data_IF_802358577512
#
_entry.id   IF_802358577512
#
_cell.length_a   1.000
_cell.length_b   1.000
_cell.length_c   1.000
_cell.angle_alpha   90.00
_cell.angle_beta   90.00
_cell.angle_gamma   90.00
#
_symmetry.space_group_name_H-M   'P 1'
#
loop_
_entity.id
_entity.type
_entity.pdbx_description
1 polymer ?
#
# COMPACT_ATOMS: atom_id res chain seq x y z
N UNK A 1 -35.54 -12.81 1.42
CA UNK A 1 -35.06 -13.80 2.23
C UNK A 1 -33.30 -13.43 1.71
N UNK A 2 -32.49 -13.64 2.76
CA UNK A 2 -31.36 -13.64 2.39
C UNK A 2 -30.68 -15.14 1.51
N UNK A 3 -30.17 -15.07 0.52
CA UNK A 3 -29.63 -16.03 -0.13
C UNK A 3 -28.17 -16.15 0.01
N UNK A 4 -28.13 -17.31 1.14
CA UNK A 4 -26.97 -17.89 0.72
C UNK A 4 -26.06 -18.95 0.13
N UNK A 5 -25.02 -18.22 -0.31
CA UNK A 5 -24.16 -18.73 -1.39
C UNK A 5 -22.73 -18.57 -0.91
N UNK A 6 -22.49 -20.39 -0.74
CA UNK A 6 -21.62 -21.13 -1.46
C UNK A 6 -19.87 -20.12 -1.17
N UNK A 7 -19.55 -20.80 0.17
CA UNK A 7 -17.67 -20.89 0.44
C UNK A 7 -17.67 -22.25 -0.73
N UNK A 8 -16.05 -21.65 -1.83
CA UNK A 8 -15.61 -22.45 -2.52
C UNK A 8 -14.34 -21.55 -2.16
N UNK A 9 -13.74 -22.29 -1.12
CA UNK A 9 -12.23 -22.53 -0.70
C UNK A 9 -11.75 -23.23 -1.54
N UNK A 10 -11.23 -22.56 -2.86
CA UNK A 10 -10.48 -22.91 -3.32
C UNK A 10 -8.69 -22.97 -2.60
N UNK A 11 -8.58 -23.93 -2.15
CA UNK A 11 -7.46 -24.30 -0.95
C UNK A 11 -6.28 -24.63 -2.63
N UNK A 12 -5.39 -24.55 -2.43
CA UNK A 12 -3.59 -25.09 -2.48
C UNK A 12 -3.09 -23.59 -4.20
N UNK A 13 -2.19 -22.87 -3.76
CA UNK A 13 -1.34 -22.37 -4.39
C UNK A 13 0.08 -21.57 -3.62
N UNK A 14 -0.13 -22.22 -2.28
CA UNK A 14 1.11 -21.79 -1.98
C UNK A 14 2.42 -22.36 -2.22
N UNK A 15 3.04 -21.44 -3.24
CA UNK A 15 4.26 -21.95 -3.88
C UNK A 15 5.22 -21.11 -2.83
N UNK A 16 5.97 -21.73 -2.11
CA UNK A 16 7.24 -21.68 -0.83
C UNK A 16 7.50 -20.35 -1.54
N UNK A 17 7.62 -18.96 -1.21
CA UNK A 17 8.58 -18.05 -1.49
C UNK A 17 9.95 -18.17 -0.55
N UNK A 18 10.85 -19.14 -1.81
CA UNK A 18 11.67 -19.06 -1.59
C UNK A 18 12.95 -17.82 -0.97
N UNK A 19 13.12 -17.88 0.32
CA UNK A 19 14.48 -17.08 0.81
C UNK A 19 15.20 -16.49 -0.06
N UNK A 20 14.72 -15.19 -0.15
CA UNK A 20 15.27 -14.32 -1.29
C UNK A 20 16.77 -13.52 -0.06
N UNK A 21 17.81 -14.51 0.39
CA UNK A 21 18.75 -14.33 1.27
C UNK A 21 19.40 -12.65 0.61
N UNK A 22 19.57 -11.50 0.90
CA UNK A 22 20.14 -10.67 0.61
C UNK A 22 21.17 -11.10 1.08
N UNK A 23 21.93 -10.67 -0.85
CA UNK A 23 23.60 -10.84 -0.50
C UNK A 23 23.80 -9.66 -1.82
N UNK A 24 24.49 -8.70 -1.14
CA UNK A 24 25.01 -7.53 -1.83
C UNK A 24 26.27 -6.62 -0.87
N UNK A 25 27.34 -6.76 -0.92
CA UNK A 25 28.11 -6.30 0.39
C UNK A 25 28.03 -4.69 -0.03
N UNK A 26 28.35 -3.86 1.04
CA UNK A 26 29.01 -2.65 1.16
C UNK A 26 29.00 -2.35 2.90
N UNK A 27 30.53 -2.44 2.89
CA UNK A 27 30.74 -2.19 4.58
C UNK A 27 30.70 -0.83 4.91
N UNK A 28 30.14 -0.85 5.97
CA UNK A 28 29.28 0.17 6.53
C UNK A 28 28.88 0.10 8.09
N UNK A 29 29.43 0.16 8.78
CA UNK A 29 28.82 0.06 10.57
C UNK A 29 27.68 0.49 11.08
N UNK A 30 26.76 -0.24 11.70
CA UNK A 30 25.71 0.65 12.25
C UNK A 30 24.70 -0.31 12.26
N UNK A 31 24.55 -1.56 13.46
CA UNK A 31 22.92 -1.93 13.73
C UNK A 31 22.70 -2.88 13.32
N UNK A 32 23.48 -3.95 13.60
CA UNK A 32 22.26 -5.45 13.04
C UNK A 32 20.78 -5.37 14.05
N UNK A 33 19.80 -5.16 13.85
CA UNK A 33 18.07 -5.66 14.52
C UNK A 33 17.42 -5.58 13.30
N UNK A 34 17.35 -6.27 12.59
CA UNK A 34 16.23 -6.20 11.40
C UNK A 34 14.72 -7.33 12.19
N UNK A 35 14.24 -6.32 12.72
CA UNK A 35 12.93 -6.82 13.53
C UNK A 35 11.72 -7.01 12.20
N UNK A 36 11.86 -7.11 11.14
CA UNK A 36 10.67 -7.68 9.94
C UNK A 36 10.66 -9.13 9.48
N UNK A 37 9.54 -10.24 9.95
CA UNK A 37 9.38 -10.62 8.97
C UNK A 37 8.64 -10.45 7.19
N UNK A 38 8.41 -11.53 6.57
CA UNK A 38 8.03 -11.53 5.10
C UNK A 38 7.67 -10.12 4.95
N UNK A 39 7.70 -9.89 3.70
CA UNK A 39 7.36 -8.75 2.84
C UNK A 39 5.98 -9.36 1.66
N UNK A 40 5.01 -8.46 1.81
CA UNK A 40 4.00 -9.36 0.60
C UNK A 40 4.54 -8.18 -0.43
N UNK A 41 4.76 -8.57 -1.91
CA UNK A 41 5.02 -7.64 -2.92
C UNK A 41 4.05 -6.84 -3.34
N UNK A 42 4.37 -5.64 -4.09
CA UNK A 42 2.48 -5.09 -3.83
C UNK A 42 2.26 -5.41 -5.47
N UNK A 43 3.31 -6.66 -6.00
CA UNK A 43 2.96 -7.13 -7.54
C UNK A 43 1.64 -8.50 -7.34
N UNK A 44 1.78 -8.56 -5.90
CA UNK A 44 0.90 -10.20 -5.61
C UNK A 44 0.01 -8.94 -4.71
N UNK A 45 -0.18 -8.33 -4.27
CA UNK A 45 -0.93 -7.98 -2.93
C UNK A 45 -1.81 -6.77 -3.55
N UNK A 46 -1.65 -5.97 -4.64
CA UNK A 46 -2.47 -4.92 -5.42
C UNK A 46 -3.55 -5.38 -5.84
N UNK A 47 -3.69 -6.93 -6.40
CA UNK A 47 -4.74 -7.27 -7.22
C UNK A 47 -5.71 -7.73 -6.49
N UNK A 48 -5.10 -8.58 -5.34
CA UNK A 48 -5.77 -9.07 -4.30
C UNK A 48 -6.88 -7.86 -3.53
N UNK A 49 -6.46 -6.77 -3.33
CA UNK A 49 -7.04 -5.56 -2.76
C UNK A 49 -7.86 -4.93 -3.66
N UNK A 50 -7.60 -4.52 -5.26
CA UNK A 50 -8.33 -4.74 -6.01
C UNK A 50 -9.52 -5.05 -6.46
N UNK A 51 -9.29 -6.60 -6.48
CA UNK A 51 -10.37 -7.72 -6.49
C UNK A 51 -11.74 -7.23 -5.37
N UNK A 52 -11.59 -7.02 -3.93
CA UNK A 52 -12.39 -6.59 -3.17
C UNK A 52 -13.05 -5.27 -2.99
N UNK A 53 -12.35 -4.01 -4.03
CA UNK A 53 -13.26 -2.93 -4.20
C UNK A 53 -14.41 -3.28 -5.15
N UNK A 54 -15.30 -2.22 -4.79
CA UNK A 54 -16.21 -2.10 -6.00
C UNK A 54 -16.26 -1.96 -7.36
N UNK A 55 -16.71 -2.65 -8.28
CA UNK A 55 -16.85 -2.60 -9.50
C UNK A 55 -16.79 -0.96 -10.31
N UNK A 56 -17.09 0.17 -9.44
CA UNK A 56 -16.49 1.27 -10.35
C UNK A 56 -15.16 1.64 -9.80
N UNK A 57 -15.06 1.44 -8.20
CA UNK A 57 -13.30 1.22 -8.80
C UNK A 57 -12.05 0.99 -9.20
N UNK A 58 -12.79 -0.70 -9.50
CA UNK A 58 -12.13 -1.46 -10.61
C UNK A 58 -11.88 -0.87 -12.05
N UNK A 59 -12.80 -0.48 -12.11
CA UNK A 59 -12.91 0.90 -13.64
C UNK A 59 -12.10 1.98 -13.77
N UNK A 60 -12.17 2.37 -13.10
CA UNK A 60 -11.11 3.64 -12.53
C UNK A 60 -9.68 3.29 -12.51
N UNK A 61 -9.31 1.99 -11.33
CA UNK A 61 -8.16 1.71 -11.01
C UNK A 61 -7.16 0.45 -11.47
N UNK A 62 -6.15 0.85 -11.89
CA UNK A 62 -5.44 -0.42 -12.16
C UNK A 62 -4.30 -0.57 -11.42
N UNK A 63 -3.99 -2.34 -11.54
CA UNK A 63 -3.04 -2.73 -10.59
C UNK A 63 -1.93 -2.36 -11.30
N UNK A 64 -0.44 -2.21 -10.42
CA UNK A 64 0.62 -1.99 -11.00
C UNK A 64 1.59 -2.17 -9.51
N UNK A 65 2.96 -2.89 -10.08
CA UNK A 65 4.00 -3.50 -9.07
C UNK A 65 5.16 -1.84 -8.60
N UNK A 66 4.55 -1.70 -7.64
CA UNK A 66 6.55 -0.79 -7.47
C UNK A 66 7.31 -1.18 -6.45
N UNK A 67 8.23 -1.65 -6.97
CA UNK A 67 9.47 -1.98 -6.19
C UNK A 67 10.14 -0.88 -5.21
N UNK A 68 9.93 0.26 -5.45
CA UNK A 68 10.01 1.39 -4.63
C UNK A 68 9.20 1.21 -3.03
N UNK A 69 8.04 1.20 -3.52
CA UNK A 69 7.07 1.25 -2.53
C UNK A 69 6.82 -0.43 -1.56
N UNK A 70 7.40 -1.27 -2.40
CA UNK A 70 7.91 -2.79 -1.45
C UNK A 70 9.55 -2.33 -0.71
N UNK A 71 10.68 -1.68 -0.82
CA UNK A 71 11.33 -1.15 -0.58
C UNK A 71 10.87 -0.41 0.83
N UNK A 72 10.25 0.57 0.44
CA UNK A 72 10.26 1.55 1.44
C UNK A 72 9.17 0.73 2.71
N UNK A 73 7.99 -0.08 2.47
CA UNK A 73 7.47 -0.74 3.32
C UNK A 73 8.29 -1.39 4.03
N UNK A 74 9.02 -2.51 3.31
CA UNK A 74 10.39 -3.72 4.18
C UNK A 74 11.20 -2.47 4.90
N UNK A 75 11.65 -1.25 4.65
CA UNK A 75 12.63 -0.47 5.35
C UNK A 75 12.09 -0.17 7.14
N UNK A 76 10.81 0.46 6.64
CA UNK A 76 9.79 0.79 7.75
C UNK A 76 9.75 -0.41 9.22
N UNK A 77 9.18 -1.75 8.30
CA UNK A 77 9.02 -2.91 8.97
C UNK A 77 10.49 -3.45 10.03
N UNK A 78 11.80 -3.33 8.91
CA UNK A 78 12.66 -3.74 9.60
C UNK A 78 13.53 -2.69 10.52
N UNK A 79 13.77 -1.23 10.69
CA UNK A 79 14.06 -0.86 11.09
C UNK A 79 13.30 0.44 12.16
N UNK A 80 12.06 0.06 12.53
CA UNK A 80 11.42 0.84 13.27
C UNK A 80 9.99 -0.26 13.90
N UNK A 81 10.10 -0.27 15.35
CA UNK A 81 8.89 -0.54 15.84
C UNK A 81 7.75 0.59 16.10
N UNK A 82 6.67 0.42 15.33
CA UNK A 82 5.41 0.37 15.58
C UNK A 82 4.83 -0.08 16.98
N UNK A 83 5.08 0.96 18.30
CA UNK A 83 4.37 0.01 19.67
C UNK A 83 3.82 1.56 19.88
N UNK A 84 2.82 0.92 19.79
CA UNK A 84 1.20 1.89 20.74
C UNK A 84 1.13 0.96 21.86
N UNK A 85 0.65 1.40 22.80
CA UNK A 85 0.64 0.92 24.00
C UNK A 85 -0.86 -0.28 24.03
N UNK A 86 -1.63 0.28 22.57
CA UNK A 86 -2.32 -0.53 22.18
C UNK A 86 -2.24 -0.60 21.16
N UNK A 87 -1.96 -1.93 20.50
CA UNK A 87 -1.85 -1.58 19.07
C UNK A 87 -3.48 -1.80 18.45
N UNK A 88 -3.55 -0.61 17.48
CA UNK A 88 -4.71 -0.02 16.70
C UNK A 88 -5.41 -1.30 15.71
N UNK A 89 -6.54 -1.88 16.96
CA UNK A 89 -7.04 -2.50 15.72
C UNK A 89 -8.00 -1.83 14.40
N UNK A 90 -8.14 -0.35 14.38
CA UNK A 90 -7.43 -0.04 13.00
C UNK A 90 -6.91 0.59 12.14
N UNK A 91 -7.25 0.42 11.60
CA UNK A 91 -6.03 0.83 10.25
C UNK A 91 -5.61 2.15 10.46
N UNK A 92 -4.62 2.53 10.32
CA UNK A 92 -4.28 3.80 11.66
C UNK A 92 -3.03 4.65 10.05
N UNK A 93 -2.83 6.23 9.55
CA UNK A 93 -1.76 6.62 9.02
C UNK A 93 -0.53 6.81 9.81
N UNK A 94 0.46 6.47 9.15
CA UNK A 94 1.63 7.07 9.89
C UNK A 94 1.33 8.44 10.09
N UNK A 95 1.32 9.29 10.79
CA UNK A 95 2.01 10.98 10.65
C UNK A 95 2.96 11.31 10.01
N UNK A 96 2.49 12.48 9.12
CA UNK A 96 3.63 12.84 8.79
C UNK A 96 4.75 13.74 9.84
N UNK A 97 5.94 13.95 9.83
CA UNK A 97 7.00 14.16 10.52
C UNK A 97 7.38 12.72 11.56
N UNK A 98 6.79 12.04 11.35
CA UNK A 98 7.64 10.65 12.13
C UNK A 98 8.53 9.85 11.64
N UNK A 99 9.70 9.78 12.41
CA UNK A 99 11.26 8.80 11.36
C UNK A 99 10.70 8.24 10.45
N UNK A 100 9.66 7.16 10.74
CA UNK A 100 9.27 6.07 9.88
C UNK A 100 8.81 6.96 8.27
N UNK A 101 8.40 8.40 8.11
CA UNK A 101 8.04 8.25 7.28
C UNK A 101 9.22 9.42 6.32
N UNK A 102 9.73 9.77 7.34
CA UNK A 102 11.17 11.02 7.17
C UNK A 102 12.30 10.07 6.12
N UNK A 103 12.42 8.67 7.03
CA UNK A 103 13.63 7.89 6.79
C UNK A 103 13.17 7.00 5.10
N UNK A 104 12.28 7.14 4.70
CA UNK A 104 11.80 6.43 3.44
C UNK A 104 11.35 7.25 2.33
N UNK A 105 11.28 8.82 2.66
CA UNK A 105 11.04 10.15 1.90
C UNK A 105 12.23 9.94 0.76
N UNK A 106 13.44 9.42 0.84
CA UNK A 106 14.39 9.34 0.30
C UNK A 106 14.35 7.89 -0.75
N UNK A 107 13.40 7.30 -0.54
CA UNK A 107 13.30 5.47 -0.77
C UNK A 107 12.30 6.14 -2.29
N UNK A 108 11.21 6.75 -1.66
CA UNK A 108 9.77 6.85 -2.43
C UNK A 108 10.37 8.64 -3.15
N UNK A 109 11.52 8.77 -3.71
CA UNK A 109 11.85 10.12 -4.35
C UNK A 109 10.97 10.17 -5.71
N UNK A 110 10.12 11.39 -5.78
CA UNK A 110 9.58 11.84 -6.45
C UNK A 110 8.12 12.10 -6.37
N UNK A 111 7.61 10.63 -5.73
CA UNK A 111 6.52 10.49 -4.71
C UNK A 111 6.02 11.87 -3.65
N UNK A 112 5.07 11.71 -3.59
CA UNK A 112 4.64 12.53 -2.43
C UNK A 112 3.19 12.21 -1.18
N UNK A 113 3.73 12.18 -0.09
CA UNK A 113 3.71 11.51 1.24
C UNK A 113 2.58 12.71 1.16
N UNK A 114 1.35 11.80 1.95
CA UNK A 114 0.33 11.76 2.45
C UNK A 114 -0.38 11.54 3.83
N UNK A 115 -0.40 11.97 4.91
CA UNK A 115 -0.68 11.08 6.31
C UNK A 115 -2.69 11.41 6.55
N UNK A 116 -2.95 12.06 5.45
CA UNK A 116 -4.41 11.52 4.77
C UNK A 116 -5.00 11.88 3.84
N UNK A 117 -4.95 10.87 3.15
CA UNK A 117 -5.29 10.70 1.60
C UNK A 117 -6.83 10.63 1.69
N UNK A 118 -7.91 10.70 2.38
CA UNK A 118 -9.58 10.67 2.49
C UNK A 118 -9.80 11.95 2.28
N UNK A 119 -9.04 13.07 2.67
CA UNK A 119 -9.51 14.77 2.35
C UNK A 119 -8.50 14.97 0.90
N UNK A 120 -7.71 13.97 0.13
CA UNK A 120 -7.03 14.52 -1.21
C UNK A 120 -7.78 14.13 -2.32
N UNK A 121 -8.20 14.94 -3.06
CA UNK A 121 -9.01 15.03 -4.23
C UNK A 121 -7.77 14.36 -5.35
N UNK A 122 -8.30 13.34 -5.89
CA UNK A 122 -7.62 12.80 -7.52
C UNK A 122 -8.16 13.53 -8.90
N UNK A 123 -9.44 14.30 -8.72
CA UNK A 123 -9.87 14.96 -9.98
C UNK A 123 -8.49 15.91 -10.81
N UNK A 124 -8.93 15.86 -12.19
CA UNK A 124 -7.65 16.48 -12.86
C UNK A 124 -7.67 17.78 -12.54
N UNK A 125 -6.36 17.79 -12.61
CA UNK A 125 -5.37 18.62 -12.13
C UNK A 125 -4.24 19.36 -13.44
N UNK A 126 -4.02 20.25 -13.20
CA UNK A 126 -2.69 20.79 -14.45
C UNK A 126 -1.20 20.01 -14.33
N UNK A 127 -1.39 19.14 -14.02
CA UNK A 127 -0.15 17.72 -13.77
C UNK A 127 -0.01 16.89 -14.70
N UNK A 128 1.47 16.48 -15.00
CA UNK A 128 1.68 15.72 -15.83
C UNK A 128 1.82 14.04 -14.95
N UNK A 129 2.70 13.12 -14.95
CA UNK A 129 2.35 12.11 -14.07
C UNK A 129 3.05 12.77 -12.51
N UNK A 130 1.84 12.03 -11.20
CA UNK A 130 2.39 12.36 -10.16
C UNK A 130 1.93 11.16 -9.55
N UNK A 131 3.14 10.57 -8.90
CA UNK A 131 2.57 9.24 -7.68
C UNK A 131 2.58 10.28 -6.36
N UNK A 132 1.57 9.31 -5.44
CA UNK A 132 0.70 10.32 -3.71
C UNK A 132 1.43 8.73 -3.49
N UNK A 133 1.78 8.95 -1.99
CA UNK A 133 2.15 7.71 -0.82
C UNK A 133 1.37 7.82 0.32
N UNK A 134 0.86 6.42 0.89
CA UNK A 134 0.60 6.72 2.39
C UNK A 134 1.36 5.56 2.76
N UNK A 135 1.38 5.45 4.51
CA UNK A 135 2.02 4.20 4.94
C UNK A 135 0.59 4.47 6.38
N UNK A 136 0.18 2.74 6.42
CA UNK A 136 -0.75 2.56 7.16
C UNK A 136 0.07 1.55 8.37
N UNK A 137 -0.39 1.63 9.69
CA UNK A 137 -0.44 0.68 10.47
C UNK A 137 -1.44 -0.20 11.20
N UNK A 138 -1.47 -1.40 11.60
CA UNK A 138 -2.75 -2.02 12.09
C UNK A 138 -2.10 -3.15 13.46
N UNK A 139 -2.60 -3.46 14.21
CA UNK A 139 -2.30 -5.12 14.87
C UNK A 139 -1.96 -6.17 14.09
N UNK A 140 -1.28 -6.57 14.39
CA UNK A 140 -0.95 -8.10 13.67
C UNK A 140 -1.99 -9.30 14.45
N UNK A 141 -2.69 -8.63 14.85
CA UNK A 141 -3.61 -9.71 16.19
C UNK A 141 -4.68 -9.46 14.42
N UNK A 142 -5.05 -8.34 13.71
CA UNK A 142 -6.19 -8.76 12.74
C UNK A 142 -5.77 -9.21 11.78
N UNK A 143 -6.67 -9.59 11.02
CA UNK A 143 -6.63 -11.00 9.94
C UNK A 143 -6.22 -9.87 8.81
N UNK A 144 -5.55 -10.95 8.03
CA UNK A 144 -5.14 -10.55 6.07
C UNK A 144 -6.74 -9.61 5.79
N UNK A 145 -7.77 -10.56 5.78
CA UNK A 145 -9.22 -10.31 5.37
C UNK A 145 -9.32 -8.94 5.56
N UNK A 146 -9.25 -8.36 6.96
CA UNK A 146 -9.52 -7.62 7.64
C UNK A 146 -9.04 -6.36 6.14
N UNK A 147 -7.53 -6.68 6.94
CA UNK A 147 -6.75 -5.36 6.69
C UNK A 147 -6.96 -5.02 5.16
N UNK A 148 -7.12 -5.99 4.04
CA UNK A 148 -7.50 -5.95 2.68
C UNK A 148 -8.58 -5.14 2.86
N UNK A 149 -9.44 -5.73 3.35
CA UNK A 149 -11.25 -4.91 3.03
C UNK A 149 -10.73 -3.17 3.51
N UNK A 150 -10.05 -3.36 4.65
CA UNK A 150 -9.57 -1.59 4.94
C UNK A 150 -9.16 -0.87 4.06
N UNK A 151 -8.17 -1.82 3.35
CA UNK A 151 -7.62 -0.66 2.23
C UNK A 151 -8.23 -1.20 0.67
N UNK A 152 -9.22 -2.04 0.42
CA UNK A 152 -10.16 -1.76 -0.17
C UNK A 152 -11.49 -0.54 -0.22
N UNK A 153 -11.96 -0.61 0.89
CA UNK A 153 -12.67 0.56 1.39
C UNK A 153 -12.20 2.29 1.21
N UNK A 154 -10.91 2.30 1.29
CA UNK A 154 -9.98 3.63 1.12
C UNK A 154 -10.07 3.97 -0.61
N UNK A 155 -9.69 2.51 -0.86
CA UNK A 155 -9.63 2.67 -2.90
C UNK A 155 -10.86 3.41 -2.93
N UNK A 156 -11.96 2.95 -2.65
CA UNK A 156 -13.38 3.31 -3.13
C UNK A 156 -13.48 4.44 -3.01
N UNK A 157 -13.39 5.05 -1.49
CA UNK A 157 -13.36 6.55 -1.02
C UNK A 157 -12.89 7.67 -2.33
N UNK A 158 -11.76 6.99 -2.32
CA UNK A 158 -10.14 7.90 -2.97
C UNK A 158 -10.96 7.62 -4.68
N UNK A 159 -11.98 7.07 -5.33
CA UNK A 159 -11.96 6.40 -6.79
C UNK A 159 -13.51 7.87 -6.77
N UNK A 160 -14.03 7.92 -6.00
CA UNK A 160 -15.42 8.67 -5.85
C UNK A 160 -14.91 10.17 -6.79
N UNK A 161 -13.59 10.75 -6.49
CA UNK A 161 -13.00 11.98 -6.72
C UNK A 161 -12.49 11.74 -7.94
N UNK A 162 -11.98 10.31 -8.91
CA UNK A 162 -11.21 10.11 -9.90
C UNK A 162 -12.57 10.26 -11.37
N UNK A 163 -11.58 10.37 -12.34
CA UNK A 163 -12.32 10.57 -13.65
C UNK A 163 -12.38 9.22 -14.51
N UNK A 164 -13.49 8.62 -15.08
CA UNK A 164 -13.23 7.31 -15.61
C UNK A 164 -11.89 7.08 -16.88
N UNK A 165 -12.25 6.05 -17.02
CA UNK A 165 -11.28 5.47 -18.34
C UNK A 165 -11.68 6.15 -19.11
N UNK A 166 -10.86 6.41 -20.58
CA UNK A 166 -11.03 7.29 -21.47
C UNK A 166 -11.90 8.30 -21.09
N UNK A 167 -12.52 8.98 -20.29
CA UNK A 167 -13.34 10.08 -20.10
C UNK A 167 -12.23 11.47 -20.72
N UNK A 168 -12.66 12.11 -21.14
CA UNK A 168 -11.75 13.47 -21.56
C UNK A 168 -12.19 14.64 -21.16
N UNK A 169 -11.52 14.91 -20.02
CA UNK A 169 -11.65 16.03 -19.35
C UNK A 169 -10.69 17.54 -19.67
N UNK A 170 -10.70 18.44 -20.05
CA UNK A 170 -10.08 19.61 -20.01
C UNK A 170 -8.78 19.17 -21.50
N UNK A 171 -9.08 18.54 -22.32
CA UNK A 171 -8.58 18.09 -23.53
C UNK A 171 -7.34 16.76 -23.34
N UNK A 172 -7.65 16.19 -22.00
CA UNK A 172 -7.06 15.14 -21.58
C UNK A 172 -7.39 14.13 -21.00
N UNK A 173 -7.10 12.73 -21.20
CA UNK A 173 -7.42 11.70 -20.40
C UNK A 173 -6.69 11.21 -18.96
N UNK A 174 -6.92 10.54 -18.15
CA UNK A 174 -6.65 10.54 -16.72
C UNK A 174 -6.36 8.79 -16.60
N UNK A 175 -5.14 8.27 -16.17
CA UNK A 175 -5.04 6.98 -15.82
C UNK A 175 -4.50 6.97 -14.53
N UNK A 176 -4.94 6.22 -13.57
CA UNK A 176 -4.94 5.48 -12.39
C UNK A 176 -4.21 4.55 -11.93
N UNK A 177 -3.72 4.29 -11.66
CA UNK A 177 -2.49 3.08 -10.66
C UNK A 177 -2.27 3.40 -9.30
N UNK A 178 -2.78 1.99 -9.18
CA UNK A 178 -2.33 1.91 -7.47
C UNK A 178 -1.30 0.81 -7.31
N UNK A 179 -0.23 0.71 -6.10
CA UNK A 179 0.47 -0.19 -6.00
C UNK A 179 0.12 -0.50 -4.14
N UNK A 180 0.00 -1.59 -3.79
CA UNK A 180 -0.37 -1.61 -2.17
C UNK A 180 0.74 -2.92 -2.13
N UNK A 181 1.79 -2.56 -0.72
CA UNK A 181 2.34 -3.39 -0.33
C UNK A 181 2.68 -3.66 1.73
N UNK A 182 2.47 -4.53 2.17
CA UNK A 182 2.85 -4.92 3.48
C UNK A 182 3.82 -5.82 4.26
N UNK A 183 3.63 -5.70 4.72
CA UNK A 183 4.92 -6.60 5.90
C UNK A 183 4.72 -6.29 7.15
N UNK A 184 5.48 -7.48 8.19
CA UNK A 184 5.14 -7.55 9.35
C UNK A 184 6.39 -6.79 10.20
N UNK A 185 5.64 -5.50 11.33
CA UNK A 185 6.91 -5.06 11.95
C UNK A 185 6.84 -6.04 13.35
N UNK A 186 8.04 -6.03 13.76
CA UNK A 186 8.25 -6.74 15.11
C UNK A 186 8.15 -5.88 16.20
N UNK A 187 7.58 -6.09 17.51
CA UNK A 187 8.20 -4.85 18.73
C UNK A 187 8.93 -5.46 19.21
N UNK A 188 9.38 -6.51 18.88
CA UNK A 188 11.07 -6.96 19.59
C UNK A 188 11.34 -8.45 18.85
N UNK A 189 12.05 -8.95 19.16
CA UNK A 189 12.75 -9.91 18.64
C UNK A 189 11.91 -11.05 18.33
N UNK A 190 11.01 -11.16 18.75
CA UNK A 190 10.27 -12.88 18.73
C UNK A 190 8.68 -12.49 18.12
N UNK A 191 8.40 -12.88 17.36
CA UNK A 191 7.08 -12.56 16.90
C UNK A 191 6.28 -12.36 18.06
N UNK A 192 5.00 -11.70 18.42
CA UNK A 192 3.87 -11.77 18.88
C UNK A 192 2.65 -10.76 18.59
N UNK A 193 1.83 -11.68 18.25
CA UNK A 193 0.48 -11.27 17.18
C UNK A 193 0.28 -10.06 18.19
N UNK A 194 0.45 -9.69 19.73
CA UNK A 194 -0.39 -8.71 20.73
C UNK A 194 0.21 -7.48 20.71
N UNK A 195 1.47 -7.65 19.72
CA UNK A 195 2.12 -6.64 20.67
C UNK A 195 2.76 -6.14 18.87
N UNK A 196 2.82 -6.37 17.93
CA UNK A 196 3.39 -6.44 16.87
C UNK A 196 2.30 -5.41 15.70
N UNK A 197 2.78 -5.19 14.80
CA UNK A 197 2.62 -4.64 13.54
C UNK A 197 2.02 -4.76 12.44
N UNK A 198 1.54 -4.69 11.68
CA UNK A 198 1.68 -4.93 10.32
C UNK A 198 1.43 -3.28 9.63
N UNK A 199 2.50 -3.26 8.79
CA UNK A 199 2.60 -2.07 7.62
C UNK A 199 2.27 -2.15 6.45
N UNK A 200 1.15 -1.28 5.89
CA UNK A 200 0.51 -1.29 4.47
C UNK A 200 0.88 0.15 4.06
N UNK A 201 1.89 -0.03 3.10
CA UNK A 201 2.29 1.51 2.28
C UNK A 201 0.84 1.04 0.79
N UNK A 202 0.67 2.50 0.61
CA UNK A 202 -0.38 2.76 -0.56
C UNK A 202 0.42 3.56 -1.76
N UNK A 203 0.38 3.49 -2.95
CA UNK A 203 0.82 4.55 -3.38
C UNK A 203 -0.12 4.56 -4.74
N UNK A 204 -0.55 5.65 -4.81
CA UNK A 204 -1.20 6.02 -6.00
C UNK A 204 -0.69 7.03 -7.32
N UNK A 205 -0.45 6.58 -8.58
CA UNK A 205 0.00 7.35 -9.69
C UNK A 205 -1.05 7.69 -10.65
N UNK A 206 -1.26 9.22 -10.54
CA UNK A 206 -2.37 9.84 -11.74
C UNK A 206 -0.95 10.01 -12.96
N UNK A 207 -1.70 9.61 -14.29
CA UNK A 207 -1.16 10.17 -15.37
C UNK A 207 -2.13 10.73 -16.36
N UNK A 208 -1.50 12.05 -16.98
CA UNK A 208 -2.44 12.98 -17.58
C UNK A 208 -1.86 12.71 -19.14
N UNK A 209 -2.52 12.21 -19.64
CA UNK A 209 -2.44 12.24 -21.47
C UNK A 209 -3.37 13.17 -22.09
N UNK A 210 -2.93 14.46 -22.83
CA UNK A 210 -2.73 14.99 -23.64
C UNK A 210 -3.62 14.79 -25.09
N UNK A 211 -4.76 15.05 -25.18
CA UNK A 211 -5.88 14.74 -26.50
C UNK A 211 -5.23 15.77 -27.93
N UNK A 212 -4.19 15.16 -28.40
CA UNK A 212 -3.78 16.41 -30.10
C UNK A 212 -4.73 15.95 -30.68
N UNK A 213 -5.65 17.27 -31.03
CA UNK A 213 -6.50 17.01 -32.16
C UNK A 213 -5.11 17.48 -33.38
N UNK A 214 -5.12 16.50 -34.46
CA UNK A 214 -4.50 16.45 -35.37
C UNK A 214 -5.43 17.60 -36.70
#
# INVERSE_FOLDING_TARGET
MKLKKIASLALVGIMAVSMLTACGEGTGNGGENGNGEEVTPSASYTVTVLGDTSDVTQAKLSASSSTTLDKAVAFVANNYTIASNAVSQNLSAIPNGWNQVTAVENIMLGATYKDNMDTFSFAPASYGEKTYWIMYHVSRAMTDEYITEQIADKLDDWAVSMVNDDEIVDNATWDYTVSVAKADCLAGNEPDRAKDSVIVGVAVTLTKTDVKYN
#
